data_IF_441651688862
#
_entry.id   IF_441651688862
#
_cell.length_a   1.000
_cell.length_b   1.000
_cell.length_c   1.000
_cell.angle_alpha   90.00
_cell.angle_beta   90.00
_cell.angle_gamma   90.00
#
_symmetry.space_group_name_H-M   'P 1'
#
loop_
_entity.id
_entity.type
_entity.pdbx_description
1 polymer ?
#
# COMPACT_ATOMS: atom_id res chain seq x y z
N UNK A 1 -3.03 0.94 13.45
CA UNK A 1 -2.02 0.71 13.73
C UNK A 1 -0.57 1.81 13.53
N UNK A 2 -1.18 2.82 12.28
CA UNK A 2 -0.41 4.17 12.37
C UNK A 2 0.02 5.32 13.52
N UNK A 3 -1.03 4.97 14.25
CA UNK A 3 -1.56 5.68 14.95
C UNK A 3 -0.41 6.12 16.17
N UNK A 4 0.23 5.33 16.29
CA UNK A 4 1.34 5.04 17.19
C UNK A 4 2.79 5.11 16.44
N UNK A 5 3.30 6.71 16.54
CA UNK A 5 4.49 6.22 15.60
C UNK A 5 5.50 5.35 15.56
N UNK A 6 5.96 5.22 14.39
CA UNK A 6 6.52 4.40 14.14
C UNK A 6 7.28 4.43 14.58
N UNK A 7 8.79 3.37 14.76
CA UNK A 7 10.05 3.20 14.99
C UNK A 7 10.76 3.51 14.36
N UNK A 8 11.66 4.64 14.87
CA UNK A 8 12.93 5.12 14.11
C UNK A 8 13.91 3.97 12.92
N UNK A 9 14.09 3.04 13.55
CA UNK A 9 14.84 2.14 12.51
C UNK A 9 14.15 1.35 11.17
N UNK A 10 12.41 1.17 11.55
CA UNK A 10 11.80 0.93 10.29
C UNK A 10 11.37 2.37 9.32
N UNK A 11 11.21 3.34 9.79
CA UNK A 11 10.99 4.66 9.86
C UNK A 11 12.20 5.19 8.77
N UNK A 12 13.20 4.42 8.94
CA UNK A 12 14.54 5.12 8.05
C UNK A 12 14.48 3.94 6.93
N UNK A 13 13.90 2.67 6.75
CA UNK A 13 13.41 1.83 5.68
C UNK A 13 12.59 2.32 4.70
N UNK A 14 11.94 2.84 5.44
CA UNK A 14 10.51 3.53 4.65
C UNK A 14 11.02 5.04 3.89
N UNK A 15 11.69 5.51 4.55
CA UNK A 15 12.37 6.84 3.61
C UNK A 15 12.93 6.80 3.00
N UNK A 16 14.21 5.52 3.19
CA UNK A 16 15.26 5.32 1.77
C UNK A 16 14.27 4.53 0.74
N UNK A 17 13.15 3.77 0.76
CA UNK A 17 11.92 3.92 -0.60
C UNK A 17 11.37 5.11 -0.97
N UNK A 18 11.74 6.24 -0.05
CA UNK A 18 10.95 7.38 -0.31
C UNK A 18 9.42 6.74 -0.69
N UNK A 19 9.01 6.42 0.55
CA UNK A 19 7.56 6.16 1.18
C UNK A 19 6.80 6.70 2.58
N UNK A 20 7.74 7.56 2.81
CA UNK A 20 7.79 8.70 4.10
C UNK A 20 6.32 9.68 4.13
N UNK A 21 5.72 10.09 2.67
CA UNK A 21 5.02 10.67 2.76
C UNK A 21 3.73 10.11 3.33
N UNK A 22 3.23 8.64 3.26
CA UNK A 22 2.48 7.81 3.24
C UNK A 22 2.16 8.00 4.98
N UNK A 23 3.25 8.26 6.10
CA UNK A 23 3.28 8.22 6.99
C UNK A 23 2.17 9.40 7.63
N UNK A 24 1.99 9.97 6.22
CA UNK A 24 1.66 11.74 7.32
C UNK A 24 0.77 11.75 6.79
N UNK A 25 -0.31 11.30 5.71
CA UNK A 25 -1.73 10.97 5.27
C UNK A 25 -2.67 10.65 6.40
N UNK A 26 -2.86 9.84 7.36
CA UNK A 26 -3.63 9.70 8.03
C UNK A 26 -3.64 10.63 9.68
N UNK A 27 -2.49 11.40 9.09
CA UNK A 27 -3.14 12.61 10.18
C UNK A 27 -3.12 14.24 9.99
N UNK A 28 -3.70 14.27 8.53
CA UNK A 28 -4.53 15.03 7.74
C UNK A 28 -5.67 15.20 8.15
N UNK A 29 -6.01 16.51 9.14
CA UNK A 29 -7.56 16.87 9.67
C UNK A 29 -8.20 17.24 8.26
N UNK A 30 -9.08 16.82 7.85
CA UNK A 30 -10.03 16.57 6.62
C UNK A 30 -11.55 17.45 7.03
N UNK A 31 -11.99 18.66 6.30
CA UNK A 31 -12.74 18.94 6.27
C UNK A 31 -13.73 18.36 5.50
N UNK A 32 -15.26 17.63 6.55
CA UNK A 32 -16.12 16.94 5.51
C UNK A 32 -17.21 17.34 5.26
N UNK A 33 -17.16 19.19 5.68
CA UNK A 33 -17.68 19.67 4.30
C UNK A 33 -17.19 19.24 2.81
N UNK A 34 -16.04 20.16 2.55
CA UNK A 34 -14.94 20.20 1.59
C UNK A 34 -14.73 18.93 0.77
N UNK A 35 -15.09 17.32 1.57
CA UNK A 35 -14.48 16.25 0.92
C UNK A 35 -16.15 16.23 0.55
N UNK A 36 -17.36 16.05 1.03
CA UNK A 36 -18.78 15.88 -0.01
C UNK A 36 -18.53 17.02 -1.02
N UNK A 37 -18.95 18.40 -0.64
CA UNK A 37 -18.45 19.32 -1.96
C UNK A 37 -17.71 18.93 -3.02
N UNK A 38 -16.59 18.10 -2.97
CA UNK A 38 -15.43 17.83 -3.89
C UNK A 38 -16.20 16.18 -4.74
N UNK A 39 -16.68 15.49 -3.71
CA UNK A 39 -17.37 14.20 -3.91
C UNK A 39 -18.78 14.59 -5.17
N UNK A 40 -19.37 15.41 -4.54
CA UNK A 40 -20.69 16.30 -5.53
C UNK A 40 -20.35 16.91 -7.09
N UNK A 41 -19.06 17.45 -6.67
CA UNK A 41 -18.38 18.16 -7.69
C UNK A 41 -17.70 17.41 -8.61
N UNK A 42 -17.06 16.08 -8.35
CA UNK A 42 -16.89 15.22 -9.52
C UNK A 42 -17.48 14.82 -10.72
N UNK A 43 -16.79 15.03 -11.78
CA UNK A 43 -17.04 14.10 -12.88
C UNK A 43 -16.73 13.16 -13.51
N UNK A 44 -17.28 12.00 -13.53
CA UNK A 44 -16.45 10.59 -13.66
C UNK A 44 -16.26 10.35 -14.99
N UNK A 45 -16.54 10.90 -15.90
CA UNK A 45 -16.62 11.17 -17.42
C UNK A 45 -15.09 11.77 -18.39
N UNK A 46 -14.81 12.61 -16.98
CA UNK A 46 -13.46 13.87 -17.18
C UNK A 46 -12.37 13.31 -16.35
N UNK A 47 -12.69 12.70 -15.18
CA UNK A 47 -11.75 12.70 -13.96
C UNK A 47 -11.51 13.94 -13.40
N UNK A 48 -12.42 15.11 -13.25
CA UNK A 48 -12.06 16.54 -13.09
C UNK A 48 -13.43 16.80 -12.00
N UNK A 49 -13.28 18.16 -11.19
CA UNK A 49 -14.13 18.71 -10.56
C UNK A 49 -14.68 19.79 -11.23
N UNK A 50 -15.98 20.00 -11.03
CA UNK A 50 -17.00 20.97 -11.45
C UNK A 50 -17.17 22.19 -10.06
N UNK A 51 -15.63 23.45 -11.01
CA UNK A 51 -16.28 24.10 -8.93
C UNK A 51 -17.38 25.52 -9.98
N UNK A 52 -17.68 26.15 -9.17
CA UNK A 52 -18.20 27.15 -9.75
C UNK A 52 -17.73 28.04 -11.07
N UNK A 53 -16.55 28.42 -11.46
CA UNK A 53 -15.77 29.01 -12.01
C UNK A 53 -14.82 28.42 -12.98
N UNK A 54 -14.53 27.05 -12.89
CA UNK A 54 -13.45 26.32 -13.39
C UNK A 54 -13.60 24.89 -13.19
N UNK A 55 -12.83 24.27 -14.33
CA UNK A 55 -12.56 22.53 -14.37
C UNK A 55 -11.39 22.32 -13.37
N UNK A 56 -11.35 21.72 -12.29
CA UNK A 56 -9.61 21.54 -11.88
C UNK A 56 -9.99 19.87 -12.13
N UNK A 57 -8.47 19.67 -12.37
CA UNK A 57 -8.48 17.80 -12.98
C UNK A 57 -7.04 17.70 -11.87
N UNK A 58 -7.28 16.33 -11.23
CA UNK A 58 -6.06 16.05 -10.26
C UNK A 58 -4.81 15.80 -11.17
N UNK A 59 -3.24 16.34 -10.72
CA UNK A 59 -2.58 16.19 -11.54
C UNK A 59 -1.59 15.08 -10.91
N UNK A 60 -1.04 14.74 -11.17
CA UNK A 60 0.75 13.79 -11.10
C UNK A 60 1.09 14.83 -10.03
N UNK A 61 1.48 15.91 -9.93
CA UNK A 61 2.21 16.76 -8.83
C UNK A 61 1.59 16.82 -7.39
N UNK A 62 0.21 17.25 -7.87
CA UNK A 62 -0.99 16.27 -6.61
C UNK A 62 -0.78 16.05 -5.93
N UNK A 63 -0.49 14.60 -6.79
CA UNK A 63 -0.10 13.25 -6.02
C UNK A 63 0.80 13.19 -4.97
N UNK A 64 1.76 13.47 -5.97
CA UNK A 64 3.34 13.73 -5.35
C UNK A 64 3.24 14.66 -4.10
N UNK A 65 2.63 15.66 -3.92
CA UNK A 65 2.17 16.79 -2.81
C UNK A 65 1.07 15.92 -1.68
N UNK A 66 0.00 15.48 -1.89
CA UNK A 66 -0.69 15.07 -1.02
C UNK A 66 -0.26 13.62 -0.17
N UNK A 67 0.18 12.41 -1.33
CA UNK A 67 0.64 11.05 -0.67
C UNK A 67 1.93 11.29 -0.01
N UNK A 68 2.38 12.30 -0.58
CA UNK A 68 4.33 12.12 -0.60
C UNK A 68 4.86 10.89 -1.20
N UNK A 69 4.68 10.06 -2.37
CA UNK A 69 4.97 9.55 -3.32
C UNK A 69 5.61 9.94 -4.58
N UNK A 70 6.57 9.57 -5.08
CA UNK A 70 7.12 9.40 -6.02
C UNK A 70 6.50 9.16 -7.55
N UNK A 71 6.16 10.61 -8.24
CA UNK A 71 5.67 10.57 -9.27
C UNK A 71 6.73 10.20 -10.84
N UNK A 72 7.87 10.28 -10.50
CA UNK A 72 8.80 10.03 -11.73
C UNK A 72 9.50 8.92 -10.89
N UNK A 73 9.95 8.05 -12.36
CA UNK A 73 10.71 6.88 -12.00
C UNK A 73 9.64 5.39 -12.37
N UNK A 74 10.68 4.15 -12.83
CA UNK A 74 10.33 3.20 -13.69
C UNK A 74 8.22 2.96 -13.17
N UNK A 75 7.57 2.38 -14.45
CA UNK A 75 6.36 1.39 -13.78
C UNK A 75 6.42 0.41 -12.84
N UNK A 76 5.01 0.41 -12.37
CA UNK A 76 4.92 -0.68 -11.50
C UNK A 76 4.86 -2.11 -12.30
N UNK A 77 5.52 -2.66 -13.33
CA UNK A 77 5.23 -3.74 -13.58
C UNK A 77 5.55 -4.79 -13.46
N UNK A 78 4.76 -5.43 -12.49
CA UNK A 78 5.65 -6.76 -11.65
C UNK A 78 3.94 -8.21 -11.95
N UNK A 79 4.72 -9.52 -11.57
CA UNK A 79 3.90 -10.54 -11.54
C UNK A 79 2.46 -10.02 -10.97
N UNK A 80 1.39 -10.46 -11.72
CA UNK A 80 0.56 -10.30 -10.80
C UNK A 80 -0.24 -11.73 -10.62
N UNK A 81 0.17 -13.09 -11.51
CA UNK A 81 -0.03 -14.52 -11.59
C UNK A 81 1.29 -15.30 -11.28
N UNK A 82 1.56 -14.98 -10.04
CA UNK A 82 2.11 -16.01 -9.57
C UNK A 82 1.92 -17.56 -8.88
N UNK A 83 2.32 -18.72 -8.95
CA UNK A 83 1.94 -19.90 -8.08
C UNK A 83 2.86 -19.72 -7.16
N UNK A 84 3.07 -19.29 -6.71
CA UNK A 84 4.37 -19.49 -5.45
C UNK A 84 4.21 -17.94 -4.35
N UNK A 85 2.82 -17.33 -4.23
CA UNK A 85 3.23 -16.06 -3.24
C UNK A 85 3.03 -15.79 -2.06
N UNK A 86 2.61 -17.68 -1.42
CA UNK A 86 3.11 -18.20 0.21
C UNK A 86 4.83 -17.99 0.36
N UNK A 87 5.60 -17.90 -0.66
CA UNK A 87 6.45 -18.78 -0.84
C UNK A 87 7.49 -16.82 -0.84
N UNK A 88 6.73 -16.05 -1.35
CA UNK A 88 6.74 -14.85 -1.65
C UNK A 88 7.07 -14.14 -0.26
N UNK A 89 5.99 -14.46 0.48
CA UNK A 89 5.78 -13.91 2.11
C UNK A 89 6.55 -14.32 2.60
N UNK A 90 6.35 -15.88 2.24
CA UNK A 90 7.37 -16.09 3.58
C UNK A 90 9.14 -15.94 3.58
N UNK A 91 9.31 -15.39 2.82
CA UNK A 91 10.91 -14.94 2.38
C UNK A 91 11.35 -13.53 2.70
N UNK A 92 9.84 -12.65 2.59
CA UNK A 92 10.54 -11.36 2.69
C UNK A 92 9.61 -10.99 3.78
N UNK A 93 9.10 -12.08 4.21
CA UNK A 93 8.05 -11.46 5.80
C UNK A 93 8.30 -12.57 6.80
N UNK A 94 9.42 -13.76 6.23
CA UNK A 94 9.34 -14.87 7.45
C UNK A 94 8.47 -15.52 8.20
N UNK A 95 7.17 -15.37 7.79
CA UNK A 95 5.81 -16.15 7.83
C UNK A 95 5.24 -16.43 6.79
N UNK A 96 5.28 -17.81 6.90
CA UNK A 96 4.41 -19.06 5.90
C UNK A 96 3.23 -19.01 6.00
N UNK A 97 2.60 -18.74 4.66
CA UNK A 97 1.12 -18.57 4.25
C UNK A 97 1.26 -20.05 4.36
N UNK A 98 0.38 -20.41 5.20
CA UNK A 98 -0.23 -22.15 5.26
C UNK A 98 -1.79 -22.01 4.82
N UNK A 99 -2.09 -22.66 3.77
CA UNK A 99 -3.06 -22.75 2.81
C UNK A 99 -4.59 -23.30 3.53
N UNK A 100 -4.38 -23.41 4.64
CA UNK A 100 -5.69 -23.48 5.57
C UNK A 100 -5.33 -23.48 7.05
N UNK A 101 -5.98 -22.96 7.95
CA UNK A 101 -6.03 -23.18 9.17
C UNK A 101 -7.17 -24.19 9.15
N UNK A 102 -7.08 -25.90 9.84
CA UNK A 102 -8.04 -26.52 10.22
C UNK A 102 -8.81 -25.67 11.39
N UNK A 103 -10.00 -25.39 11.30
CA UNK A 103 -11.03 -25.12 12.17
C UNK A 103 -12.38 -24.89 11.15
N UNK A 104 -13.17 -26.36 11.59
CA UNK A 104 -14.77 -26.27 11.76
C UNK A 104 -15.52 -25.12 10.42
N UNK A 105 -15.65 -25.60 9.29
CA UNK A 105 -16.64 -25.42 8.78
C UNK A 105 -16.59 -23.90 7.82
N UNK A 106 -16.15 -23.11 7.92
CA UNK A 106 -16.02 -21.67 7.89
C UNK A 106 -14.99 -21.64 6.70
N UNK A 107 -14.88 -20.64 5.76
CA UNK A 107 -13.55 -20.49 5.06
C UNK A 107 -12.36 -19.89 5.52
N UNK A 108 -11.37 -20.42 5.99
CA UNK A 108 -10.28 -20.11 6.93
C UNK A 108 -9.04 -19.82 5.36
N UNK A 109 -9.56 -19.65 4.54
CA UNK A 109 -8.06 -19.78 3.34
C UNK A 109 -7.64 -18.18 4.19
N UNK A 110 -6.41 -17.86 4.42
CA UNK A 110 -5.65 -17.02 4.80
C UNK A 110 -5.60 -15.59 3.44
N UNK A 111 -5.24 -16.40 1.86
CA UNK A 111 -4.43 -16.74 1.39
C UNK A 111 -5.56 -16.45 -0.08
N UNK A 112 -5.65 -15.58 -0.96
CA UNK A 112 -6.32 -15.49 -2.46
C UNK A 112 -5.77 -15.14 -3.37
N UNK A 113 -4.84 -16.13 -4.16
CA UNK A 113 -4.20 -15.63 -5.37
C UNK A 113 -2.96 -14.76 -4.56
N UNK A 114 -2.60 -13.41 -4.90
CA UNK A 114 -1.96 -12.56 -4.46
C UNK A 114 -2.37 -11.81 -3.70
N UNK A 115 -3.40 -12.29 -2.73
CA UNK A 115 -3.81 -11.04 -1.86
C UNK A 115 -3.94 -12.03 -0.12
N UNK A 116 -3.58 -11.64 0.74
CA UNK A 116 -3.94 -12.14 2.02
C UNK A 116 -4.69 -10.75 3.23
N UNK A 117 -5.44 -12.09 3.66
CA UNK A 117 -6.30 -11.31 4.68
C UNK A 117 -4.95 -9.85 5.81
N UNK A 118 -5.46 -8.41 5.86
CA UNK A 118 -5.25 -7.30 6.31
C UNK A 118 -5.01 -8.42 7.94
N UNK A 119 -6.03 -8.61 8.56
CA UNK A 119 -6.08 -9.24 9.99
C UNK A 119 -4.99 -10.04 10.05
N UNK A 120 -4.81 -11.12 9.08
CA UNK A 120 -3.70 -12.08 9.56
C UNK A 120 -2.55 -11.44 9.52
N UNK A 121 -2.04 -10.45 8.65
CA UNK A 121 -1.03 -9.77 8.68
C UNK A 121 -0.70 -8.26 9.90
N UNK A 122 -1.96 -8.11 10.63
CA UNK A 122 -1.72 -7.32 11.94
C UNK A 122 -1.46 -8.26 12.83
N UNK A 123 -2.17 -9.71 12.98
CA UNK A 123 -1.78 -10.02 14.38
C UNK A 123 -0.64 -10.55 14.51
N UNK A 124 0.17 -10.59 13.21
CA UNK A 124 1.78 -11.15 13.15
C UNK A 124 2.84 -9.90 13.47
N UNK A 125 2.50 -8.32 13.10
CA UNK A 125 3.21 -7.35 13.31
C UNK A 125 2.59 -6.75 14.98
N UNK A 126 2.06 -6.97 15.11
CA UNK A 126 0.90 -6.36 16.13
C UNK A 126 1.94 -6.04 17.84
N UNK A 127 3.15 -6.45 18.10
CA UNK A 127 3.93 -6.68 18.90
C UNK A 127 5.33 -5.94 18.85
N UNK A 128 5.27 -4.82 19.62
CA UNK A 128 6.11 -3.96 19.27
C UNK A 128 7.58 -4.66 19.19
N UNK A 129 8.46 -3.49 18.12
CA UNK A 129 9.78 -4.24 17.47
C UNK A 129 10.28 -4.31 18.80
N UNK A 130 11.47 -5.43 19.36
CA UNK A 130 11.86 -5.52 20.52
C UNK A 130 13.39 -4.77 20.32
N UNK A 131 14.19 -3.80 20.98
CA UNK A 131 14.66 -3.24 21.55
C UNK A 131 16.27 -3.38 20.56
N UNK A 132 16.95 -4.95 21.11
CA UNK A 132 17.67 -5.74 20.50
C UNK A 132 17.27 -6.37 18.96
N UNK A 133 16.28 -6.22 18.38
CA UNK A 133 15.94 -6.65 17.40
C UNK A 133 17.16 -6.77 15.96
N UNK A 134 17.24 -7.86 15.59
CA UNK A 134 18.16 -7.51 14.91
C UNK A 134 17.51 -6.93 13.04
N UNK A 135 18.87 -6.59 12.54
CA UNK A 135 18.46 -6.01 10.74
C UNK A 135 17.77 -6.78 10.59
N UNK A 136 17.89 -8.07 10.49
CA UNK A 136 16.41 -9.02 9.34
C UNK A 136 15.10 -8.65 9.77
N UNK A 137 15.04 -8.79 11.23
CA UNK A 137 13.27 -8.50 11.81
C UNK A 137 12.89 -6.97 11.11
N UNK A 138 14.33 -6.34 11.73
CA UNK A 138 13.88 -4.79 11.46
C UNK A 138 13.00 -4.80 9.95
N UNK A 139 13.99 -5.28 8.74
CA UNK A 139 13.24 -5.25 7.51
C UNK A 139 12.34 -6.08 7.26
N UNK A 140 11.78 -7.11 8.13
CA UNK A 140 10.65 -7.43 7.81
C UNK A 140 9.43 -6.72 8.68
N UNK A 141 10.14 -6.43 9.43
CA UNK A 141 8.75 -4.75 10.13
C UNK A 141 8.72 -3.90 9.09
N UNK A 142 9.61 -3.75 8.42
CA UNK A 142 9.83 -2.71 7.38
C UNK A 142 8.72 -2.67 6.06
N UNK A 143 9.06 -3.80 5.87
CA UNK A 143 8.14 -4.42 4.11
C UNK A 143 6.52 -4.73 5.01
N UNK A 144 6.56 -5.39 6.14
CA UNK A 144 4.82 -5.33 6.54
C UNK A 144 4.56 -3.78 6.19
N UNK A 145 5.25 -2.85 7.01
CA UNK A 145 4.69 -1.43 7.13
C UNK A 145 4.65 -0.73 5.96
N UNK A 146 5.32 -0.87 4.81
CA UNK A 146 5.05 -0.67 3.66
C UNK A 146 3.83 -1.36 3.07
N UNK A 147 3.63 -2.37 2.58
CA UNK A 147 2.62 -3.12 2.13
C UNK A 147 1.51 -3.17 2.97
N UNK A 148 1.29 -2.24 3.87
CA UNK A 148 0.23 -1.83 4.87
C UNK A 148 -0.02 -0.83 4.36
N UNK A 149 0.72 0.74 4.28
CA UNK A 149 0.60 1.65 3.53
C UNK A 149 0.49 1.39 2.15
N UNK A 150 0.61 0.65 1.00
CA UNK A 150 0.15 0.19 -0.03
C UNK A 150 -0.97 -0.12 -0.58
N UNK A 151 -1.37 -1.48 0.21
CA UNK A 151 -2.23 -2.26 0.06
C UNK A 151 -3.28 -1.51 0.68
N UNK A 152 -3.27 -1.01 1.88
CA UNK A 152 -4.47 -0.18 3.15
C UNK A 152 -4.36 1.45 2.93
N UNK A 153 -3.64 1.70 2.06
CA UNK A 153 -4.03 3.39 2.05
C UNK A 153 -3.63 4.10 0.20
N UNK A 154 -3.02 3.37 -0.27
CA UNK A 154 -2.38 3.79 -1.34
C UNK A 154 -3.09 3.32 -2.64
N UNK A 155 -3.52 2.03 -2.64
CA UNK A 155 -3.94 1.52 -3.77
C UNK A 155 -4.96 0.36 -2.67
N UNK A 156 -5.82 1.30 -1.65
CA UNK A 156 -6.81 0.26 -1.21
C UNK A 156 -7.79 -0.20 -2.04
N UNK A 157 -8.74 -1.31 -1.72
CA UNK A 157 -9.57 -1.97 -2.64
C UNK A 157 -11.42 -1.58 -1.31
N UNK A 158 -12.23 -1.98 -2.05
CA UNK A 158 -13.06 -1.53 -1.44
C UNK A 158 -13.59 -1.77 -0.05
N UNK A 159 -13.00 -3.25 0.13
CA UNK A 159 -13.27 -3.86 1.53
C UNK A 159 -12.47 -3.77 2.56
N UNK A 160 -10.73 -3.76 2.07
CA UNK A 160 -10.01 -3.23 3.02
C UNK A 160 -9.88 -5.00 3.65
N UNK A 161 -10.10 -5.98 3.53
CA UNK A 161 -10.12 -7.07 4.36
C UNK A 161 -9.13 -7.73 3.55
N UNK A 162 -8.55 -7.55 2.49
CA UNK A 162 -7.37 -8.17 1.59
C UNK A 162 -6.12 -7.22 1.08
N UNK A 163 -5.09 -7.23 1.72
CA UNK A 163 -4.33 -7.09 1.34
C UNK A 163 -3.68 -7.42 0.35
N UNK A 164 -3.07 -6.98 -0.90
CA UNK A 164 -1.91 -7.66 -2.21
C UNK A 164 -1.03 -7.07 -1.86
N UNK A 165 -0.04 -8.69 -1.61
CA UNK A 165 1.15 -8.74 -1.38
C UNK A 165 2.01 -8.62 -2.85
N UNK A 166 1.36 -8.65 -4.29
CA UNK A 166 2.18 -8.30 -4.74
C UNK A 166 3.14 -7.18 -5.02
N UNK A 167 3.24 -6.35 -4.51
CA UNK A 167 3.96 -5.40 -3.78
C UNK A 167 5.01 -5.63 -3.50
N UNK A 168 5.51 -6.23 -2.81
CA UNK A 168 6.58 -6.73 -1.83
C UNK A 168 7.77 -7.49 -2.64
N UNK A 169 7.21 -7.82 -3.69
CA UNK A 169 7.96 -8.27 -4.95
C UNK A 169 9.05 -6.74 -5.51
N UNK A 170 8.73 -5.48 -4.95
CA UNK A 170 9.58 -4.36 -5.35
C UNK A 170 10.46 -3.97 -4.10
N UNK A 171 10.34 -4.62 -3.51
CA UNK A 171 11.07 -4.52 -1.62
C UNK A 171 12.39 -5.23 -1.53
N UNK A 172 13.00 -5.95 -2.24
CA UNK A 172 13.81 -6.45 -2.16
C UNK A 172 15.41 -5.78 -3.30
N UNK A 173 15.85 -5.56 -2.51
CA UNK A 173 16.23 -4.76 -1.36
C UNK A 173 14.93 -3.38 -1.19
N UNK A 174 14.69 -3.55 0.25
CA UNK A 174 13.45 -2.41 0.52
C UNK A 174 13.84 -1.02 -0.62
N UNK A 175 15.10 -0.65 -0.47
CA UNK A 175 15.81 1.05 -1.02
C UNK A 175 15.41 0.60 -2.62
N UNK A 176 14.57 -0.65 -3.08
CA UNK A 176 14.18 -0.37 -4.34
C UNK A 176 12.94 0.39 -4.79
N UNK A 177 12.01 0.50 -3.54
CA UNK A 177 11.05 1.18 -3.82
C UNK A 177 11.36 2.57 -4.16
N UNK A 178 12.31 3.19 -3.98
CA UNK A 178 12.66 4.65 -4.59
C UNK A 178 12.85 4.84 -6.18
N UNK A 179 12.91 3.86 -6.86
CA UNK A 179 13.08 3.72 -8.31
C UNK A 179 11.68 3.76 -8.81
N UNK A 180 10.58 3.37 -8.21
CA UNK A 180 9.40 3.33 -9.01
C UNK A 180 8.29 4.48 -9.01
N UNK A 181 7.52 4.66 -9.98
CA UNK A 181 6.39 5.79 -10.22
C UNK A 181 4.79 5.22 -8.91
N UNK A 182 5.46 5.01 -7.73
CA UNK A 182 3.81 4.52 -7.15
C UNK A 182 3.04 5.98 -7.57
N UNK A 183 3.00 6.90 -7.23
CA UNK A 183 1.82 8.10 -7.64
C UNK A 183 1.40 8.01 -8.84
N UNK A 184 2.40 7.77 -10.36
CA UNK A 184 1.85 7.17 -11.46
C UNK A 184 1.03 6.02 -11.36
N UNK A 185 0.99 4.88 -10.53
CA UNK A 185 0.89 3.62 -10.71
C UNK A 185 -0.77 3.89 -9.91
N UNK A 186 -1.50 4.67 -9.05
CA UNK A 186 -2.00 4.75 -8.23
C UNK A 186 -2.83 5.74 -9.28
N UNK A 187 -2.40 6.92 -9.85
CA UNK A 187 -3.03 7.00 -11.00
C UNK A 187 -4.24 6.42 -12.07
N UNK A 188 -2.93 5.61 -12.26
CA UNK A 188 -3.11 4.68 -13.54
C UNK A 188 -4.50 3.80 -13.15
N UNK A 189 -4.80 3.12 -11.68
CA UNK A 189 -5.58 2.14 -11.58
C UNK A 189 -6.91 3.15 -11.05
N UNK A 190 -6.71 4.47 -11.00
CA UNK A 190 -8.15 4.88 -10.83
C UNK A 190 -8.82 5.31 -12.12
N UNK A 191 -8.20 5.73 -13.15
CA UNK A 191 -8.59 5.93 -14.36
C UNK A 191 -9.49 4.72 -15.04
N UNK A 192 -9.07 3.89 -14.45
CA UNK A 192 -9.31 2.46 -15.41
C UNK A 192 -8.54 1.64 -16.37
N UNK A 193 -7.15 2.95 -16.25
CA UNK A 193 -6.27 2.22 -17.34
C UNK A 193 -5.59 1.09 -16.27
N UNK A 194 -6.23 0.28 -17.57
CA UNK A 194 -5.29 -0.86 -17.46
C UNK A 194 -3.46 -0.51 -17.34
N UNK A 195 -2.70 -0.89 -16.35
CA UNK A 195 -1.61 -1.14 -16.32
C UNK A 195 -1.74 -2.15 -17.53
N UNK A 196 -0.80 -1.69 -18.75
CA UNK A 196 -0.65 -2.55 -20.19
C UNK A 196 -0.37 -4.16 -19.50
N UNK A 197 -1.28 -5.44 -18.95
CA UNK A 197 -1.18 -6.38 -18.39
C UNK A 197 -1.01 -7.04 -19.39
N UNK A 198 0.30 -7.32 -20.39
CA UNK A 198 0.43 -8.22 -21.21
C UNK A 198 1.57 -9.01 -20.19
#
# INVERSE_FOLDING_TARGET
MLERGVNPRIAAYITDARLDGLLRVPNIDIDHALITTLVESWQPETHSFHLPHDEMTITLQDMEVIMGVPVVGLPIVGFTHMDNWANLCAELLRHRLSDREVGGGKNTAVMEGEKVKAKWLEERFSNPLPIDATKVLVQQYARFYILEMLAGMLFMDKSGEWHSIMYLQFFNPISNGKKYSWGSAETAKQIGGAVLLE
#
